data_IF_204662093985
#
_entry.id   IF_204662093985
#
_cell.length_a   1.000
_cell.length_b   1.000
_cell.length_c   1.000
_cell.angle_alpha   90.00
_cell.angle_beta   90.00
_cell.angle_gamma   90.00
#
_symmetry.space_group_name_H-M   'P 1'
#
loop_
_entity.id
_entity.type
_entity.pdbx_description
1 polymer ?
#
# COMPACT_ATOMS: atom_id res chain seq x y z
N UNK A 1 -19.52 15.19 27.30
CA UNK A 1 -18.64 15.23 25.54
C UNK A 1 -17.19 15.04 25.96
N UNK A 2 -17.13 13.55 25.79
CA UNK A 2 -15.90 12.64 26.14
C UNK A 2 -15.82 12.02 24.42
N UNK A 3 -15.15 13.19 23.91
CA UNK A 3 -14.42 12.65 22.33
C UNK A 3 -13.45 11.61 22.62
N UNK A 4 -13.57 10.72 22.34
CA UNK A 4 -12.61 9.30 22.41
C UNK A 4 -11.55 9.61 21.79
N UNK A 5 -10.61 10.09 21.71
CA UNK A 5 -9.20 10.66 21.38
C UNK A 5 -8.53 9.79 21.43
N UNK A 6 -9.19 8.23 20.35
CA UNK A 6 -8.63 7.24 19.81
C UNK A 6 -7.84 7.39 18.68
N UNK A 7 -6.60 7.88 19.18
CA UNK A 7 -5.45 8.13 17.87
C UNK A 7 -4.91 6.56 17.10
N UNK A 8 -5.57 5.87 16.97
CA UNK A 8 -5.70 4.58 16.78
C UNK A 8 -4.27 3.98 16.15
N UNK A 9 -3.03 3.71 16.91
CA UNK A 9 -2.14 2.60 15.86
C UNK A 9 -2.94 2.18 14.29
N UNK A 10 -3.89 1.78 14.60
CA UNK A 10 -4.72 1.00 13.03
C UNK A 10 -4.86 2.43 11.71
N UNK A 11 -4.79 3.70 12.51
CA UNK A 11 -4.77 4.54 11.14
C UNK A 11 -3.10 4.77 10.32
N UNK A 12 -2.28 4.52 11.53
CA UNK A 12 -0.88 4.79 11.39
C UNK A 12 -0.42 3.50 10.48
N UNK A 13 -0.59 2.29 10.86
CA UNK A 13 -0.85 1.21 9.59
C UNK A 13 -1.14 1.55 8.40
N UNK A 14 -2.64 1.85 8.25
CA UNK A 14 -2.83 2.20 7.39
C UNK A 14 -2.81 3.23 6.22
N UNK A 15 -1.76 4.11 6.97
CA UNK A 15 -1.24 5.39 6.17
C UNK A 15 0.10 4.58 5.12
N UNK A 16 0.66 4.27 5.90
CA UNK A 16 1.85 3.77 5.58
C UNK A 16 1.65 2.04 4.20
N UNK A 17 0.79 1.46 4.33
CA UNK A 17 0.06 0.73 3.33
C UNK A 17 -0.75 1.66 2.10
N UNK A 18 -1.01 2.94 1.99
CA UNK A 18 -1.54 3.57 1.26
C UNK A 18 -0.29 4.21 0.57
N UNK A 19 0.83 4.62 1.49
CA UNK A 19 2.02 5.32 0.52
C UNK A 19 2.62 4.33 -0.14
N UNK A 20 2.49 2.74 0.17
CA UNK A 20 3.16 2.06 -0.07
C UNK A 20 1.86 1.51 -1.66
N UNK A 21 0.52 1.34 -1.91
CA UNK A 21 0.17 1.31 -2.76
C UNK A 21 0.15 2.41 -4.04
N UNK A 22 0.62 4.00 -3.34
CA UNK A 22 0.39 5.00 -4.16
C UNK A 22 2.17 4.96 -4.92
N UNK A 23 3.49 4.35 -4.15
CA UNK A 23 4.31 4.46 -4.74
C UNK A 23 4.23 3.32 -5.91
N UNK A 24 3.42 2.27 -5.90
CA UNK A 24 3.54 1.18 -6.88
C UNK A 24 2.62 1.65 -8.17
N UNK A 25 1.68 2.33 -7.91
CA UNK A 25 1.23 3.24 -8.79
C UNK A 25 1.97 4.29 -10.06
N UNK A 26 2.47 4.71 -9.03
CA UNK A 26 3.18 5.54 -9.98
C UNK A 26 5.52 5.08 -10.05
N UNK A 27 5.33 3.69 -9.69
CA UNK A 27 6.85 3.23 -10.34
C UNK A 27 6.28 2.33 -11.04
N UNK A 28 6.36 1.70 -12.35
CA UNK A 28 6.17 0.81 -13.41
C UNK A 28 6.70 -0.23 -13.26
N UNK A 29 6.41 -1.17 -13.34
CA UNK A 29 7.23 -2.58 -13.34
C UNK A 29 8.72 -2.40 -13.63
N UNK A 30 8.95 -1.97 -14.62
CA UNK A 30 10.03 -1.87 -15.30
C UNK A 30 11.18 -1.05 -14.24
N UNK A 31 10.68 -0.38 -13.77
CA UNK A 31 12.06 0.39 -12.56
C UNK A 31 12.09 -0.48 -11.45
N UNK A 32 11.19 -1.26 -11.37
CA UNK A 32 10.86 -1.92 -9.86
C UNK A 32 11.97 -3.02 -10.27
N UNK A 33 13.28 -2.99 -9.59
CA UNK A 33 14.54 -4.20 -9.98
C UNK A 33 13.99 -5.05 -9.08
N UNK A 34 13.02 -6.33 -8.89
CA UNK A 34 12.88 -6.99 -8.14
C UNK A 34 11.06 -7.68 -7.59
N UNK A 35 10.80 -8.26 -7.03
CA UNK A 35 10.12 -8.53 -6.52
C UNK A 35 9.03 -7.34 -5.43
N UNK A 36 7.74 -7.30 -5.77
CA UNK A 36 7.18 -5.73 -4.64
C UNK A 36 7.57 -6.34 -3.28
N UNK A 37 7.51 -7.26 -3.09
CA UNK A 37 7.13 -7.67 -1.31
C UNK A 37 8.23 -7.14 -0.87
N UNK A 38 9.28 -7.37 -1.26
CA UNK A 38 10.74 -7.63 -0.77
C UNK A 38 10.95 -5.75 -0.82
N UNK A 39 10.73 -5.35 -1.94
CA UNK A 39 10.69 -3.52 -1.93
C UNK A 39 10.20 -3.13 -0.94
N UNK A 40 8.87 -3.25 -1.14
CA UNK A 40 8.02 -2.93 0.32
C UNK A 40 8.37 -2.42 1.62
N UNK A 41 8.88 -4.23 1.96
CA UNK A 41 9.48 -4.17 3.09
C UNK A 41 10.55 -2.88 3.82
N UNK A 42 11.91 -3.41 2.25
CA UNK A 42 12.65 -2.55 2.67
C UNK A 42 12.31 -1.13 2.48
N UNK A 43 11.79 -0.56 1.86
CA UNK A 43 11.48 0.99 1.28
C UNK A 43 10.66 1.25 2.63
N UNK A 44 9.71 0.70 3.21
CA UNK A 44 8.65 1.68 4.29
C UNK A 44 8.47 0.46 5.35
N UNK A 45 9.44 -0.32 6.12
CA UNK A 45 9.50 -1.06 6.89
C UNK A 45 8.75 -1.66 7.18
N UNK A 46 7.37 -2.30 6.00
CA UNK A 46 6.92 -2.81 6.64
C UNK A 46 6.82 -4.42 6.69
N UNK A 47 5.76 -4.76 7.83
CA UNK A 47 5.56 -6.50 7.92
C UNK A 47 5.29 -7.23 6.52
N UNK A 48 5.59 -8.64 6.38
CA UNK A 48 5.37 -9.34 5.44
C UNK A 48 3.41 -9.22 4.74
N UNK A 49 2.77 -9.37 5.76
CA UNK A 49 1.30 -9.12 6.13
C UNK A 49 1.18 -7.86 5.33
N UNK A 50 1.60 -6.70 5.64
CA UNK A 50 1.19 -5.30 4.99
C UNK A 50 1.52 -4.99 3.91
N UNK A 51 2.91 -5.23 3.41
CA UNK A 51 3.56 -5.49 2.28
C UNK A 51 2.72 -6.39 1.14
N UNK A 52 1.42 -7.72 1.69
CA UNK A 52 0.83 -8.66 1.00
C UNK A 52 -0.71 -7.48 0.57
N UNK A 53 -0.97 -6.85 1.66
CA UNK A 53 -1.79 -5.96 1.71
C UNK A 53 -1.77 -5.20 0.78
N UNK A 54 -0.74 -4.14 0.69
CA UNK A 54 -0.62 -3.12 -0.01
C UNK A 54 -0.47 -3.46 -1.70
N UNK A 55 0.04 -5.10 -2.04
CA UNK A 55 0.10 -5.38 -3.60
C UNK A 55 -1.05 -5.84 -3.68
N UNK A 56 -2.24 -6.31 -2.87
CA UNK A 56 -3.36 -6.75 -3.06
C UNK A 56 -4.07 -5.44 -3.58
N UNK A 57 -4.03 -4.28 -2.46
CA UNK A 57 -4.77 -3.21 -3.07
C UNK A 57 -4.35 -2.66 -4.57
N UNK A 58 -3.12 -2.33 -4.68
CA UNK A 58 -2.22 -2.01 -5.59
C UNK A 58 -3.44 -2.97 -6.59
N UNK A 59 -2.93 -4.13 -7.25
CA UNK A 59 -3.72 -4.68 -8.03
C UNK A 59 -5.40 -4.87 -8.59
N UNK A 60 -6.09 -4.77 -7.18
CA UNK A 60 -7.52 -3.80 -7.44
C UNK A 60 -7.18 -2.42 -8.64
N UNK A 61 -6.26 -1.52 -7.10
CA UNK A 61 -6.68 -0.43 -8.20
C UNK A 61 -6.44 0.03 -9.96
N UNK A 62 -5.25 -1.05 -9.96
CA UNK A 62 -4.56 -1.08 -11.15
C UNK A 62 -5.92 -2.09 -12.10
N UNK A 63 -6.59 -2.88 -11.87
CA UNK A 63 -7.09 -3.76 -12.87
C UNK A 63 -8.70 -3.06 -12.45
N UNK A 64 -8.91 -1.80 -11.78
CA UNK A 64 -10.16 -0.56 -12.08
C UNK A 64 -10.09 -0.03 -13.34
N UNK A 65 -9.61 0.71 -14.54
CA UNK A 65 -8.95 1.37 -15.55
C UNK A 65 -9.74 0.92 -16.87
N UNK A 66 -10.51 0.00 -17.07
CA UNK A 66 -11.50 -1.06 -18.21
C UNK A 66 -12.77 -1.23 -18.06
N UNK A 67 -13.45 -0.49 -17.18
CA UNK A 67 -14.77 -1.01 -16.97
C UNK A 67 -15.96 0.58 -17.03
N UNK A 68 -14.97 1.59 -17.85
CA UNK A 68 -15.57 2.62 -18.22
C UNK A 68 -15.11 2.97 -19.82
N UNK A 69 -15.57 2.47 -20.44
CA UNK A 69 -16.06 2.73 -22.06
C UNK A 69 -17.19 2.49 -22.44
#
# INVERSE_FOLDING_TARGET
>A
MTGLDLTPPEHQHSAVIQQAVQWLLDTPRHERQGAAVPLLKARFGLSTGEAVAAVREFNVRWRAPHERS
#
